data_IF_921838182956
#
_entry.id   IF_921838182956
#
_cell.length_a   1.000
_cell.length_b   1.000
_cell.length_c   1.000
_cell.angle_alpha   90.00
_cell.angle_beta   90.00
_cell.angle_gamma   90.00
#
_symmetry.space_group_name_H-M   'P 1'
#
loop_
_entity.id
_entity.type
_entity.pdbx_description
1 polymer ?
#
# COMPACT_ATOMS: atom_id res chain seq x y z
N UNK A 1 -38.08 13.34 -60.69
CA UNK A 1 -39.24 14.03 -60.76
C UNK A 1 -40.32 13.52 -60.08
N UNK A 2 -41.13 13.46 -58.97
CA UNK A 2 -41.58 14.34 -58.45
C UNK A 2 -41.01 14.92 -57.37
N UNK A 3 -41.41 15.85 -56.55
CA UNK A 3 -41.34 16.68 -55.41
C UNK A 3 -42.66 16.54 -54.55
N UNK A 4 -42.76 15.99 -52.87
CA UNK A 4 -43.88 16.23 -52.40
C UNK A 4 -43.13 16.79 -51.08
N UNK A 5 -43.83 17.96 -50.89
CA UNK A 5 -43.36 19.10 -49.60
C UNK A 5 -44.38 19.22 -49.43
N UNK A 6 -44.55 18.67 -47.95
CA UNK A 6 -45.68 19.30 -46.97
C UNK A 6 -44.93 19.62 -45.64
N UNK A 7 -44.68 21.25 -44.95
CA UNK A 7 -44.36 21.68 -43.77
C UNK A 7 -45.74 21.72 -43.26
N UNK A 8 -45.53 21.78 -41.72
CA UNK A 8 -46.37 22.43 -40.54
C UNK A 8 -45.73 22.53 -39.25
N UNK A 9 -45.89 23.46 -38.71
CA UNK A 9 -45.40 24.08 -37.43
C UNK A 9 -46.36 23.76 -36.21
N UNK A 10 -45.76 23.20 -35.19
CA UNK A 10 -46.67 23.62 -34.08
C UNK A 10 -45.50 23.67 -32.83
N UNK A 11 -45.33 24.79 -32.27
CA UNK A 11 -44.77 24.57 -30.65
C UNK A 11 -46.18 26.46 -30.62
N UNK A 12 -46.48 26.07 -29.13
CA UNK A 12 -46.15 26.75 -28.14
C UNK A 12 -46.21 26.02 -26.91
N UNK A 13 -45.16 26.48 -26.18
CA UNK A 13 -45.43 26.88 -24.96
C UNK A 13 -46.53 26.75 -23.50
N UNK A 14 -45.87 25.64 -22.48
CA UNK A 14 -46.71 25.68 -21.31
C UNK A 14 -45.55 26.02 -20.56
N UNK A 15 -45.20 26.99 -19.84
CA UNK A 15 -44.57 27.19 -18.77
C UNK A 15 -45.06 26.51 -17.28
N UNK A 16 -44.74 25.91 -16.85
CA UNK A 16 -44.92 25.66 -15.08
C UNK A 16 -43.81 25.52 -13.99
N UNK A 17 -43.74 26.61 -13.67
CA UNK A 17 -42.73 26.86 -12.49
C UNK A 17 -43.66 25.35 -11.17
N UNK A 18 -42.59 24.87 -10.87
CA UNK A 18 -42.28 23.92 -9.83
C UNK A 18 -41.36 23.60 -9.04
N UNK A 19 -41.26 24.46 -8.37
CA UNK A 19 -39.97 24.65 -7.60
C UNK A 19 -40.41 24.11 -6.07
N UNK A 20 -40.36 22.62 -6.71
CA UNK A 20 -39.98 21.19 -4.81
C UNK A 20 -38.72 21.84 -4.76
N UNK A 21 -38.28 22.43 -3.55
CA UNK A 21 -37.26 22.27 -3.06
C UNK A 21 -36.59 20.61 -2.83
N UNK A 22 -35.97 20.18 -3.38
CA UNK A 22 -34.91 18.58 -3.32
C UNK A 22 -34.54 19.45 -2.07
N UNK A 23 -34.88 18.98 -0.51
CA UNK A 23 -34.00 18.25 -0.13
C UNK A 23 -32.97 17.54 -0.38
N UNK A 24 -32.03 17.38 -0.09
CA UNK A 24 -30.59 17.06 -0.88
C UNK A 24 -30.55 15.84 0.35
N UNK A 25 -31.48 14.70 0.29
CA UNK A 25 -32.12 13.23 0.52
C UNK A 25 -30.00 12.80 0.31
N UNK A 26 -29.63 12.83 1.87
CA UNK A 26 -28.32 11.21 1.96
C UNK A 26 -28.86 10.20 1.47
N UNK A 27 -28.41 10.35 0.21
CA UNK A 27 -28.87 8.82 -0.43
C UNK A 27 -28.24 7.65 0.59
N UNK A 28 -29.33 6.86 1.20
CA UNK A 28 -28.50 5.84 2.21
C UNK A 28 -26.77 4.80 1.58
N UNK A 29 -25.97 4.76 1.72
CA UNK A 29 -24.47 4.13 1.52
C UNK A 29 -25.16 2.77 0.72
N UNK A 30 -24.48 2.67 -0.30
CA UNK A 30 -24.50 1.70 -1.56
C UNK A 30 -24.50 0.58 -0.64
N UNK A 31 -25.06 -1.16 -0.41
CA UNK A 31 -25.14 -2.31 0.58
C UNK A 31 -23.41 -2.50 0.07
N UNK A 32 -22.92 -2.17 -1.10
CA UNK A 32 -21.44 -2.50 -1.22
C UNK A 32 -20.44 -1.90 -0.09
N UNK A 33 -20.67 -0.57 0.22
CA UNK A 33 -20.34 0.61 0.78
C UNK A 33 -19.83 0.20 2.18
N UNK A 34 -21.25 -0.53 2.62
CA UNK A 34 -21.69 -1.10 3.97
C UNK A 34 -20.72 -1.74 4.36
N UNK A 35 -20.57 -2.94 3.45
CA UNK A 35 -20.32 -4.17 3.37
C UNK A 35 -18.06 -3.74 3.68
N UNK A 36 -18.06 -3.06 2.76
CA UNK A 36 -16.50 -2.86 2.73
C UNK A 36 -15.93 -2.09 4.36
N UNK A 37 -17.06 -1.12 5.00
CA UNK A 37 -17.20 -0.58 6.08
C UNK A 37 -17.06 -1.40 7.40
N UNK A 38 -17.71 -2.48 7.12
CA UNK A 38 -17.58 -3.49 8.43
C UNK A 38 -16.50 -4.46 8.39
N UNK A 39 -16.11 -5.01 7.16
CA UNK A 39 -14.81 -5.56 6.68
C UNK A 39 -13.70 -4.63 7.25
N UNK A 40 -13.73 -3.39 6.77
CA UNK A 40 -12.33 -2.55 7.00
C UNK A 40 -12.67 -2.53 8.55
N UNK A 41 -13.60 -2.01 9.56
CA UNK A 41 -14.18 -2.37 11.08
C UNK A 41 -13.42 -3.68 11.49
N UNK A 42 -14.36 -4.40 11.43
CA UNK A 42 -13.97 -5.97 11.60
C UNK A 42 -12.03 -6.41 11.58
N UNK A 43 -11.60 -6.03 10.45
CA UNK A 43 -10.02 -6.15 10.21
C UNK A 43 -8.92 -5.38 10.88
N UNK A 44 -9.55 -4.20 11.24
CA UNK A 44 -8.74 -2.99 12.45
C UNK A 44 -9.07 -3.59 14.16
N UNK A 45 -10.35 -4.38 14.23
CA UNK A 45 -10.57 -4.52 15.24
C UNK A 45 -9.90 -6.26 15.72
N UNK A 46 -9.62 -7.01 14.65
CA UNK A 46 -9.14 -8.53 15.01
C UNK A 46 -7.23 -8.00 15.07
N UNK A 47 -7.02 -6.75 14.05
CA UNK A 47 -5.87 -6.46 13.97
C UNK A 47 -5.56 -5.69 15.43
N UNK A 48 -6.02 -5.00 16.11
CA UNK A 48 -6.03 -4.40 17.44
C UNK A 48 -6.14 -5.75 18.79
N UNK A 49 -6.62 -6.53 18.53
CA UNK A 49 -6.93 -7.33 19.53
C UNK A 49 -5.64 -8.21 19.11
N UNK A 50 -5.08 -8.90 17.98
CA UNK A 50 -3.50 -9.70 17.57
C UNK A 50 -2.75 -8.56 18.50
N UNK A 51 -2.67 -7.22 18.08
CA UNK A 51 -1.72 -6.39 18.31
C UNK A 51 -1.13 -6.17 19.94
N UNK A 52 -2.66 -6.36 20.62
CA UNK A 52 -2.73 -6.18 22.02
C UNK A 52 -2.03 -7.32 22.37
N UNK A 53 -2.65 -8.47 22.04
CA UNK A 53 -1.86 -10.03 22.77
C UNK A 53 -1.28 -10.17 22.62
N UNK A 54 -0.27 -10.27 21.00
CA UNK A 54 0.86 -9.77 20.86
C UNK A 54 2.66 -9.02 21.21
N UNK A 55 2.11 -7.83 21.21
CA UNK A 55 3.09 -6.65 21.66
C UNK A 55 3.26 -6.84 23.28
N UNK A 56 2.06 -7.06 24.45
CA UNK A 56 2.68 -7.01 25.45
C UNK A 56 3.78 -8.31 25.95
N UNK A 57 3.40 -9.34 25.76
CA UNK A 57 4.77 -10.82 26.14
C UNK A 57 5.84 -10.18 25.03
N UNK A 58 5.76 -9.37 23.99
CA UNK A 58 6.90 -9.09 23.72
C UNK A 58 7.53 -7.66 24.00
N UNK A 59 6.60 -6.59 24.41
CA UNK A 59 7.23 -5.77 25.74
C UNK A 59 7.81 -6.34 26.85
N UNK A 60 7.23 -6.82 27.16
CA UNK A 60 7.34 -7.43 28.99
C UNK A 60 9.19 -8.18 28.66
N UNK A 61 8.88 -9.19 27.36
CA UNK A 61 10.11 -9.67 26.88
C UNK A 61 11.35 -9.01 26.94
N UNK A 62 10.96 -7.62 26.02
CA UNK A 62 11.90 -6.28 25.69
C UNK A 62 12.77 -5.36 26.75
N UNK A 63 11.40 -5.32 27.35
CA UNK A 63 11.90 -4.89 29.17
C UNK A 63 12.47 -5.11 29.55
N UNK A 64 12.68 -6.74 30.14
CA UNK A 64 13.59 -7.13 30.52
C UNK A 64 15.13 -7.71 30.24
N UNK A 65 15.46 -7.64 28.73
CA UNK A 65 16.32 -7.30 28.04
C UNK A 65 17.10 -6.25 28.28
N UNK A 66 18.40 -5.99 28.77
CA UNK A 66 19.13 -5.22 29.09
C UNK A 66 19.69 -4.50 27.69
N UNK A 67 19.48 -4.00 27.19
CA UNK A 67 19.21 -3.78 25.17
C UNK A 67 20.23 -1.99 26.03
N UNK A 68 21.75 -2.51 25.21
CA UNK A 68 22.84 -1.50 24.83
C UNK A 68 22.35 -0.75 24.10
N UNK A 69 22.04 0.68 23.62
CA UNK A 69 22.19 1.14 22.57
C UNK A 69 23.62 1.11 21.29
N UNK A 70 24.52 1.31 22.44
CA UNK A 70 26.12 1.09 21.85
C UNK A 70 26.43 -0.66 21.21
N UNK A 71 25.43 -1.02 21.66
CA UNK A 71 26.36 -3.07 21.58
C UNK A 71 25.63 -2.87 19.34
N UNK A 72 27.36 -3.23 18.80
CA UNK A 72 26.85 -3.74 17.58
C UNK A 72 26.22 -4.80 17.61
N UNK A 73 26.79 -5.92 18.65
CA UNK A 73 25.52 -7.14 18.78
C UNK A 73 24.16 -7.53 18.84
N UNK A 74 23.89 -6.13 19.77
CA UNK A 74 22.18 -6.21 19.57
C UNK A 74 21.86 -5.76 18.34
N UNK A 75 22.34 -4.88 17.76
CA UNK A 75 22.13 -4.01 16.54
C UNK A 75 21.87 -5.21 15.56
N UNK A 76 22.70 -5.90 15.46
CA UNK A 76 23.16 -7.35 14.42
C UNK A 76 21.73 -8.31 15.04
N UNK A 77 21.40 -8.52 16.22
CA UNK A 77 19.90 -9.63 16.67
C UNK A 77 19.03 -8.67 16.31
N UNK A 78 19.09 -7.34 15.79
CA UNK A 78 17.73 -6.66 16.07
C UNK A 78 17.75 -6.85 13.77
N UNK A 79 18.74 -6.80 13.24
CA UNK A 79 19.06 -7.10 12.09
C UNK A 79 18.14 -8.34 11.12
N UNK A 80 19.04 -9.19 12.35
CA UNK A 80 18.64 -10.89 12.24
C UNK A 80 16.60 -11.02 12.19
N UNK A 81 16.33 -10.27 13.66
CA UNK A 81 15.04 -10.68 13.53
C UNK A 81 14.37 -9.92 12.62
N UNK A 82 14.59 -8.95 12.15
CA UNK A 82 14.60 -8.10 10.89
C UNK A 82 13.84 -8.81 9.57
N UNK A 83 14.66 -9.71 9.49
CA UNK A 83 14.67 -11.09 8.10
C UNK A 83 13.69 -11.53 8.36
N UNK A 84 13.37 -12.06 9.60
CA UNK A 84 11.92 -13.12 9.90
C UNK A 84 10.94 -12.39 9.60
N UNK A 85 10.81 -10.77 10.21
CA UNK A 85 9.89 -9.91 9.70
C UNK A 85 9.04 -9.87 7.94
N UNK A 86 10.12 -10.27 7.34
CA UNK A 86 10.05 -9.87 5.73
C UNK A 86 9.33 -11.56 4.91
N UNK A 87 9.44 -12.54 5.83
CA UNK A 87 8.70 -13.70 5.62
C UNK A 87 7.45 -13.33 4.97
N UNK A 88 6.98 -13.24 4.15
CA UNK A 88 5.10 -12.65 3.60
C UNK A 88 4.55 -13.56 4.22
N UNK A 89 4.05 -12.90 5.89
CA UNK A 89 3.09 -13.12 6.56
C UNK A 89 2.16 -12.68 6.89
N UNK A 90 0.68 -12.81 6.80
CA UNK A 90 0.00 -11.65 6.60
C UNK A 90 -0.62 -11.11 7.99
N UNK A 91 0.70 -10.04 8.49
CA UNK A 91 0.39 -9.93 9.56
C UNK A 91 0.66 -8.13 9.47
N UNK A 92 -0.42 -7.62 9.68
CA UNK A 92 -0.18 -6.22 9.53
C UNK A 92 0.83 -5.41 10.57
N UNK A 93 1.18 -3.90 10.81
CA UNK A 93 1.82 -3.70 12.14
C UNK A 93 2.83 -4.36 12.72
N UNK A 94 3.34 -5.28 12.16
CA UNK A 94 4.41 -5.89 12.71
C UNK A 94 6.24 -5.09 12.49
N UNK A 95 5.82 -4.74 11.12
CA UNK A 95 7.67 -4.02 11.05
C UNK A 95 7.24 -2.48 11.28
N UNK A 96 6.12 -1.73 11.92
CA UNK A 96 5.90 -0.47 12.12
C UNK A 96 6.58 -0.61 13.67
N UNK A 97 5.58 -1.10 14.16
CA UNK A 97 6.09 -1.42 15.81
C UNK A 97 7.53 -1.68 16.00
N UNK A 98 8.50 -2.88 14.83
CA UNK A 98 9.62 -3.16 14.81
C UNK A 98 10.32 -2.07 15.09
N UNK A 99 10.07 -1.26 13.38
CA UNK A 99 10.70 0.22 13.55
C UNK A 99 10.44 1.20 14.66
N UNK A 100 9.92 1.19 15.25
CA UNK A 100 9.47 2.29 16.78
C UNK A 100 10.50 1.70 17.88
N UNK A 101 10.69 0.34 17.85
CA UNK A 101 11.37 -0.29 18.99
C UNK A 101 13.10 -0.07 18.55
N UNK A 102 13.22 -0.11 16.95
CA UNK A 102 14.74 0.20 16.79
C UNK A 102 15.02 1.79 16.83
N UNK A 103 14.13 2.18 16.30
CA UNK A 103 14.74 3.72 17.20
C UNK A 103 14.53 4.33 18.54
N UNK A 104 14.11 3.74 19.16
CA UNK A 104 13.73 3.90 20.49
C UNK A 104 15.12 3.34 21.64
N UNK A 105 15.71 1.85 20.99
CA UNK A 105 16.42 1.58 21.57
C UNK A 105 18.04 1.55 20.96
N UNK A 106 18.21 2.22 19.55
CA UNK A 106 19.21 2.43 18.76
C UNK A 106 19.61 3.78 18.60
N UNK A 107 18.58 4.87 18.73
CA UNK A 107 18.53 6.10 18.04
C UNK A 107 18.20 6.49 17.07
N UNK A 108 19.63 7.40 16.58
CA UNK A 108 19.83 7.77 15.09
C UNK A 108 20.78 6.20 14.22
N UNK A 109 21.17 5.00 15.29
CA UNK A 109 21.88 4.19 14.96
C UNK A 109 20.69 3.42 14.07
N UNK A 110 19.65 3.69 14.46
CA UNK A 110 18.51 2.40 14.08
C UNK A 110 18.17 3.10 13.00
N UNK A 111 18.77 3.80 11.92
CA UNK A 111 18.36 4.13 10.30
C UNK A 111 19.60 3.48 9.70
N UNK A 112 20.61 2.72 10.74
CA UNK A 112 21.52 1.37 9.74
C UNK A 112 21.18 0.24 10.02
N UNK A 113 20.31 -0.11 11.01
CA UNK A 113 19.57 -1.53 10.88
C UNK A 113 18.53 -1.29 10.03
N UNK A 114 17.77 -0.20 9.59
CA UNK A 114 16.81 -0.31 8.45
C UNK A 114 17.21 0.25 7.17
N UNK A 115 18.19 0.53 7.09
CA UNK A 115 18.90 0.43 5.74
C UNK A 115 18.86 -1.16 5.39
N UNK A 116 19.95 -1.66 6.34
CA UNK A 116 20.17 -3.09 6.11
C UNK A 116 19.29 -4.06 5.85
N UNK A 117 18.59 -3.79 6.74
CA UNK A 117 17.11 -4.78 6.95
C UNK A 117 16.57 -4.80 5.65
N UNK A 118 15.91 -3.76 5.39
CA UNK A 118 15.44 -3.22 4.01
C UNK A 118 16.22 -3.09 2.79
N UNK A 119 17.03 -3.30 2.57
CA UNK A 119 17.97 -3.59 1.15
C UNK A 119 18.73 -5.37 1.24
N UNK A 120 17.82 -5.93 1.99
CA UNK A 120 17.76 -7.32 2.16
C UNK A 120 16.51 -8.31 2.00
N UNK A 121 15.97 -7.90 2.79
CA UNK A 121 14.51 -8.03 3.11
C UNK A 121 13.65 -7.40 2.19
N UNK A 122 13.48 -6.73 1.28
CA UNK A 122 12.42 -6.26 0.28
C UNK A 122 13.10 -7.02 -0.57
N UNK A 123 13.87 -6.95 -1.52
CA UNK A 123 14.63 -8.29 -2.14
C UNK A 123 13.99 -9.61 -1.73
N UNK A 124 14.79 -10.28 -0.69
CA UNK A 124 14.20 -11.38 -0.20
C UNK A 124 12.69 -11.73 -0.21
N UNK A 125 11.54 -10.81 0.21
CA UNK A 125 10.60 -11.22 -0.09
C UNK A 125 9.97 -11.39 -1.80
N UNK A 126 10.86 -10.37 -2.37
CA UNK A 126 10.16 -10.30 -3.99
C UNK A 126 10.96 -11.44 -4.53
N UNK A 127 12.09 -12.16 -4.04
CA UNK A 127 12.42 -13.08 -4.33
C UNK A 127 11.77 -14.50 -4.33
N UNK A 128 11.46 -14.63 -2.80
CA UNK A 128 10.01 -15.86 -2.31
C UNK A 128 9.12 -15.67 -3.77
N UNK A 129 8.58 -15.05 -3.88
CA UNK A 129 7.09 -14.32 -4.67
C UNK A 129 7.57 -14.99 -6.38
N UNK A 130 9.07 -14.66 -6.74
CA UNK A 130 9.47 -15.09 -8.01
C UNK A 130 10.29 -16.27 -8.21
N UNK A 131 10.42 -17.40 -6.57
CA UNK A 131 10.37 -18.60 -6.20
C UNK A 131 9.17 -19.12 -6.82
N UNK A 132 8.14 -18.55 -6.27
CA UNK A 132 6.91 -19.36 -6.49
C UNK A 132 6.09 -19.77 -8.06
N UNK A 133 6.78 -18.38 -8.37
CA UNK A 133 6.06 -18.24 -9.62
C UNK A 133 6.83 -19.19 -10.79
N UNK A 134 7.94 -19.41 -10.99
CA UNK A 134 8.92 -20.16 -11.32
C UNK A 134 8.67 -21.87 -10.95
N UNK A 135 8.19 -21.83 -10.01
CA UNK A 135 7.92 -23.46 -9.62
C UNK A 135 6.20 -23.76 -10.08
N UNK A 136 5.87 -22.95 -10.93
CA UNK A 136 4.41 -23.06 -11.89
C UNK A 136 3.26 -22.72 -11.36
N UNK A 137 3.28 -22.23 -9.59
CA UNK A 137 2.10 -22.07 -8.78
C UNK A 137 1.45 -20.56 -9.53
N UNK A 138 0.52 -20.54 -10.47
CA UNK A 138 -0.52 -20.27 -10.86
C UNK A 138 -1.52 -19.45 -10.09
N UNK A 139 -1.30 -18.15 -9.84
CA UNK A 139 -2.20 -17.63 -8.86
C UNK A 139 -2.97 -17.47 -9.47
N UNK A 140 -3.22 -16.87 -10.84
CA UNK A 140 -4.28 -16.39 -11.52
C UNK A 140 -5.35 -17.72 -11.95
N UNK A 141 -5.23 -18.83 -11.62
CA UNK A 141 -5.80 -20.41 -11.32
C UNK A 141 -6.85 -20.49 -9.97
N UNK A 142 -5.88 -19.92 -9.52
CA UNK A 142 -6.15 -19.82 -7.70
C UNK A 142 -7.07 -18.37 -7.39
N UNK A 143 -7.14 -17.21 -7.76
CA UNK A 143 -7.39 -16.13 -7.55
C UNK A 143 -9.41 -16.19 -8.51
N UNK A 144 -9.03 -16.66 -10.37
CA UNK A 144 -10.08 -17.78 -10.85
C UNK A 144 -11.40 -18.50 -10.11
N UNK A 145 -10.78 -19.30 -9.33
CA UNK A 145 -11.38 -20.08 -8.71
C UNK A 145 -12.43 -19.44 -7.51
N UNK A 146 -12.00 -18.48 -7.04
CA UNK A 146 -11.78 -18.01 -5.52
C UNK A 146 -12.78 -16.51 -6.15
N UNK A 147 -13.04 -16.13 -4.56
CA UNK A 147 -14.13 -14.99 -4.25
C UNK A 147 -13.39 -13.85 -5.26
N UNK A 148 -12.15 -13.57 -5.89
CA UNK A 148 -11.38 -12.45 -6.72
C UNK A 148 -11.70 -12.63 -8.12
N UNK A 149 -12.55 -13.68 -8.58
CA UNK A 149 -12.58 -13.38 -9.77
C UNK A 149 -12.69 -11.99 -11.51
N UNK A 150 -13.26 -11.04 -10.42
CA UNK A 150 -13.34 -10.23 -10.61
C UNK A 150 -12.47 -8.49 -10.93
N UNK A 151 -11.49 -9.33 -9.56
CA UNK A 151 -10.13 -8.57 -9.65
C UNK A 151 -9.33 -9.30 -10.50
N UNK A 152 -9.48 -10.22 -10.90
CA UNK A 152 -8.24 -10.31 -12.12
C UNK A 152 -8.17 -9.05 -13.24
N UNK A 153 -8.55 -8.29 -14.07
CA UNK A 153 -8.51 -7.38 -15.01
C UNK A 153 -7.83 -6.19 -14.49
N UNK A 154 -7.91 -6.21 -12.76
CA UNK A 154 -7.08 -5.06 -12.13
C UNK A 154 -5.38 -5.73 -12.59
N UNK A 155 -5.13 -6.90 -11.88
CA UNK A 155 -4.23 -7.42 -11.49
C UNK A 155 -3.11 -7.37 -12.56
N UNK A 156 -3.57 -7.29 -14.04
CA UNK A 156 -3.45 -7.49 -15.45
C UNK A 156 -2.64 -6.35 -15.99
N UNK A 157 -3.73 -5.37 -15.76
CA UNK A 157 -3.69 -3.88 -15.86
C UNK A 157 -2.43 -3.35 -15.29
N UNK A 158 -2.15 -3.71 -13.85
CA UNK A 158 -1.78 -3.16 -12.90
C UNK A 158 -0.12 -4.11 -13.37
N UNK A 159 -0.21 -5.29 -13.71
CA UNK A 159 1.22 -5.93 -13.91
C UNK A 159 1.79 -5.16 -14.92
N UNK A 160 0.78 -4.93 -16.42
CA UNK A 160 1.26 -4.32 -17.28
C UNK A 160 1.81 -2.72 -17.28
N UNK A 161 1.51 -2.29 -16.54
CA UNK A 161 1.82 -0.62 -16.11
C UNK A 161 3.00 -1.02 -15.00
N UNK A 162 3.22 -1.86 -14.50
CA UNK A 162 4.86 -1.87 -13.45
C UNK A 162 5.53 -2.59 -14.34
N UNK A 163 5.13 -3.17 -15.56
CA UNK A 163 6.15 -3.42 -16.35
C UNK A 163 6.95 -2.61 -17.64
N UNK A 164 5.96 -1.70 -17.71
CA UNK A 164 6.48 -0.36 -18.47
C UNK A 164 7.26 0.79 -18.03
N UNK A 165 7.27 1.26 -16.71
CA UNK A 165 7.37 1.72 -15.65
C UNK A 165 7.88 1.30 -14.54
N UNK A 166 9.01 0.30 -14.11
CA UNK A 166 8.99 -0.48 -13.14
C UNK A 166 9.70 -0.24 -11.68
N UNK A 167 10.79 1.11 -11.88
CA UNK A 167 11.46 1.54 -11.17
C UNK A 167 10.08 2.50 -10.04
N UNK A 168 9.81 3.50 -10.87
CA UNK A 168 8.64 4.26 -10.50
C UNK A 168 7.37 3.75 -9.88
N UNK A 169 6.72 2.64 -10.79
CA UNK A 169 5.42 2.40 -10.07
C UNK A 169 6.02 1.27 -8.63
N UNK A 170 7.03 0.57 -8.56
CA UNK A 170 7.51 0.10 -7.73
C UNK A 170 7.74 0.77 -6.32
N UNK A 171 8.39 2.09 -6.75
CA UNK A 171 7.98 3.23 -5.94
C UNK A 171 6.46 3.53 -4.95
N UNK A 172 6.08 3.98 -6.26
CA UNK A 172 4.72 4.02 -5.22
C UNK A 172 3.44 3.36 -5.03
N UNK A 173 3.68 1.68 -5.94
CA UNK A 173 3.08 1.15 -4.80
C UNK A 173 3.73 0.36 -3.61
N UNK A 174 4.94 0.44 -3.19
CA UNK A 174 5.48 0.69 -2.02
C UNK A 174 4.47 1.39 -0.84
N UNK A 175 3.65 2.15 -1.59
CA UNK A 175 2.79 3.67 -0.53
C UNK A 175 1.63 2.71 -0.31
N UNK A 176 1.44 1.50 -0.73
CA UNK A 176 -0.25 1.03 -0.82
C UNK A 176 -0.31 0.45 0.67
N UNK A 177 -1.56 0.64 1.40
CA UNK A 177 -1.59 0.47 2.79
C UNK A 177 -1.93 -1.47 3.02
N UNK A 178 -0.71 -1.47 2.44
CA UNK A 178 -0.63 -3.15 1.92
C UNK A 178 0.44 -3.65 3.12
N UNK A 179 0.30 -4.54 3.91
CA UNK A 179 1.64 -4.88 4.60
C UNK A 179 2.87 -5.17 4.08
N UNK A 180 4.06 -4.76 4.58
CA UNK A 180 5.19 -4.14 3.67
C UNK A 180 5.85 -5.19 3.02
N UNK A 181 5.68 -6.51 3.86
CA UNK A 181 6.30 -8.03 3.47
C UNK A 181 5.33 -8.44 2.32
N UNK A 182 4.15 -8.33 2.42
CA UNK A 182 2.96 -8.97 1.24
C UNK A 182 3.43 -8.23 -0.40
N UNK A 183 3.65 -7.09 -0.50
CA UNK A 183 3.51 -6.17 -1.37
C UNK A 183 4.81 -6.88 -2.26
N UNK A 184 6.47 -6.21 -1.90
CA UNK A 184 7.10 -7.18 -2.62
C UNK A 184 7.24 -8.54 -2.85
N UNK A 185 6.59 -9.74 -2.10
CA UNK A 185 6.09 -10.64 -2.77
C UNK A 185 5.35 -10.91 -3.80
N UNK A 186 4.44 -9.96 -3.70
CA UNK A 186 3.08 -9.60 -4.62
C UNK A 186 3.51 -9.46 -5.88
N UNK A 187 4.35 -8.51 -6.13
CA UNK A 187 5.11 -7.81 -7.06
C UNK A 187 6.09 -9.33 -7.76
N UNK A 188 7.03 -9.67 -6.99
CA UNK A 188 7.83 -11.07 -7.30
C UNK A 188 7.19 -12.09 -7.90
N UNK A 189 5.59 -12.44 -7.22
CA UNK A 189 5.31 -13.14 -7.79
C UNK A 189 3.85 -13.02 -9.24
N UNK A 190 3.68 -12.01 -9.23
CA UNK A 190 2.57 -11.39 -10.30
C UNK A 190 3.15 -10.68 -11.52
N UNK A 191 4.41 -10.23 -10.98
CA UNK A 191 4.70 -9.41 -12.39
C UNK A 191 5.69 -9.90 -12.76
N UNK A 192 6.77 -9.33 -14.52
CA UNK A 192 7.74 -9.87 -14.88
C UNK A 192 9.20 -8.48 -14.79
N UNK A 193 8.57 -8.08 -13.83
CA UNK A 193 9.28 -6.93 -13.03
C UNK A 193 11.38 -7.80 -13.07
N UNK A 194 12.27 -6.97 -13.24
CA UNK A 194 13.60 -7.75 -12.90
C UNK A 194 13.77 -6.96 -11.31
N UNK A 195 14.57 -7.98 -10.63
CA UNK A 195 14.85 -7.87 -9.19
C UNK A 195 15.78 -6.21 -9.10
N UNK A 196 16.79 -6.01 -9.91
CA UNK A 196 17.43 -5.12 -10.05
C UNK A 196 16.18 -3.66 -9.84
N UNK A 197 15.42 -3.28 -10.92
CA UNK A 197 14.52 -1.95 -11.35
C UNK A 197 13.48 -2.29 -10.13
N UNK A 198 13.12 -3.52 -9.69
CA UNK A 198 11.81 -3.31 -8.23
C UNK A 198 13.13 -3.06 -7.13
N UNK A 199 14.07 -3.14 -7.02
CA UNK A 199 15.17 -3.20 -5.64
C UNK A 199 14.83 -1.70 -5.60
N UNK A 200 15.08 -0.79 -6.63
CA UNK A 200 15.80 0.68 -6.68
C UNK A 200 14.51 1.30 -6.58
N UNK A 201 13.66 1.14 -7.24
CA UNK A 201 11.83 2.17 -6.68
C UNK A 201 11.54 1.45 -5.40
N UNK A 202 11.62 0.46 -4.84
CA UNK A 202 11.14 -0.46 -3.87
C UNK A 202 11.54 -0.02 -2.69
N UNK A 203 12.91 0.00 -2.23
CA UNK A 203 14.13 0.10 -1.30
C UNK A 203 13.78 1.58 -0.83
N UNK A 204 14.07 2.74 -1.56
CA UNK A 204 13.84 3.99 -1.41
C UNK A 204 12.38 4.64 -0.75
N UNK A 205 11.46 4.15 -1.80
CA UNK A 205 10.47 4.12 -0.99
C UNK A 205 10.03 3.75 0.12
N UNK A 206 10.22 2.35 0.62
CA UNK A 206 10.11 2.15 1.88
C UNK A 206 11.18 2.66 3.01
N UNK A 207 12.41 3.02 2.48
CA UNK A 207 13.28 3.95 3.37
C UNK A 207 12.30 5.45 3.98
N UNK A 208 11.89 6.21 3.21
CA UNK A 208 11.38 7.07 3.25
C UNK A 208 9.65 6.58 3.98
N UNK A 209 9.43 5.61 3.60
CA UNK A 209 8.25 5.49 4.43
C UNK A 209 8.11 6.00 6.22
N UNK A 210 9.20 4.94 6.35
CA UNK A 210 9.64 4.08 7.64
C UNK A 210 10.70 5.09 8.39
N UNK A 211 11.00 5.71 7.46
CA UNK A 211 11.85 6.90 8.19
C UNK A 211 11.16 7.61 9.68
N UNK A 212 10.00 7.78 8.83
CA UNK A 212 9.09 8.83 10.39
C UNK A 212 8.95 8.05 11.15
N UNK A 213 8.25 6.69 11.67
CA UNK A 213 8.21 5.98 12.60
C UNK A 213 9.52 5.50 13.39
N UNK A 214 10.69 5.49 12.39
CA UNK A 214 11.63 5.40 13.41
C UNK A 214 11.80 6.96 14.14
N UNK A 215 11.45 8.08 13.35
CA UNK A 215 12.09 9.24 14.21
C UNK A 215 11.07 9.35 15.44
N UNK A 216 9.69 8.75 15.60
CA UNK A 216 9.04 8.80 16.36
C UNK A 216 9.75 8.19 17.92
N UNK A 217 10.02 7.08 17.16
CA UNK A 217 10.92 5.86 17.92
C UNK A 217 12.22 6.77 18.69
N UNK A 218 12.67 7.04 17.80
CA UNK A 218 14.16 7.85 19.02
C UNK A 218 13.89 9.03 19.61
N UNK A 219 13.03 9.76 19.64
CA UNK A 219 11.93 11.13 20.06
C UNK A 219 11.52 10.30 21.38
N UNK A 220 11.07 9.04 21.32
CA UNK A 220 10.11 8.51 22.50
C UNK A 220 10.97 8.50 23.89
N UNK A 221 10.00 9.30 25.10
CA UNK A 221 10.61 8.65 26.12
C UNK A 221 10.69 6.82 26.99
N UNK A 222 9.75 6.32 25.98
CA UNK A 222 9.53 5.20 26.76
C UNK A 222 8.99 4.51 25.15
N UNK A 223 9.35 2.78 25.30
CA UNK A 223 9.04 1.83 24.34
C UNK A 223 7.11 1.98 24.13
N UNK A 224 6.74 2.22 25.18
CA UNK A 224 5.30 2.07 25.50
C UNK A 224 4.69 3.63 24.70
N UNK A 225 5.27 4.65 24.98
CA UNK A 225 5.20 5.85 24.41
C UNK A 225 4.88 5.70 22.91
N UNK A 226 6.25 5.00 22.38
CA UNK A 226 6.50 4.81 20.87
C UNK A 226 5.62 4.38 20.26
N UNK A 227 4.95 3.02 20.90
CA UNK A 227 4.24 2.51 20.33
C UNK A 227 2.90 2.41 20.35
N UNK A 228 2.18 3.49 21.68
CA UNK A 228 0.78 4.14 22.12
C UNK A 228 0.43 5.18 21.41
N UNK A 229 1.78 6.16 20.67
CA UNK A 229 1.46 7.08 19.96
C UNK A 229 1.43 8.04 20.93
N UNK A 230 1.22 8.25 22.48
CA UNK A 230 1.90 9.41 23.42
C UNK A 230 2.67 9.96 23.09
N UNK A 231 3.42 10.71 22.10
CA UNK A 231 3.79 11.51 21.72
C UNK A 231 4.17 13.03 22.27
N UNK A 232 5.20 13.33 23.50
CA UNK A 232 4.75 14.56 24.08
C UNK A 232 4.69 15.68 23.12
N UNK A 233 4.11 16.84 23.28
CA UNK A 233 3.91 17.59 22.11
C UNK A 233 5.05 18.84 21.62
N UNK A 234 6.44 18.17 21.60
CA UNK A 234 7.16 18.56 20.31
C UNK A 234 6.71 19.19 18.93
N UNK A 235 6.91 20.32 18.94
CA UNK A 235 6.81 21.21 17.44
C UNK A 235 7.13 20.09 16.25
N UNK A 236 8.48 19.10 16.53
CA UNK A 236 9.03 18.06 16.04
C UNK A 236 8.16 16.73 16.16
N UNK A 237 7.13 16.54 16.59
CA UNK A 237 6.43 15.29 16.85
C UNK A 237 5.26 15.50 15.75
N UNK A 238 4.90 16.57 16.01
CA UNK A 238 3.90 17.36 14.87
C UNK A 238 4.32 17.04 13.19
N UNK A 239 5.59 17.45 12.65
CA UNK A 239 6.35 17.67 11.70
C UNK A 239 6.53 15.96 11.20
N UNK A 240 6.73 15.02 12.15
CA UNK A 240 7.07 13.45 12.06
C UNK A 240 5.93 13.28 11.79
N UNK A 241 4.41 13.54 12.41
CA UNK A 241 3.57 12.96 11.86
C UNK A 241 2.28 13.34 10.89
N UNK A 242 2.52 14.68 10.85
CA UNK A 242 2.22 15.51 9.47
C UNK A 242 2.66 15.27 8.19
N UNK A 243 4.06 14.94 8.07
CA UNK A 243 4.77 14.71 6.89
C UNK A 243 4.36 13.53 6.11
N UNK A 244 4.71 12.70 6.79
CA UNK A 244 4.32 11.02 6.23
C UNK A 244 2.69 10.88 5.76
N UNK A 245 2.22 11.63 6.20
CA UNK A 245 0.57 11.37 6.08
C UNK A 245 0.26 12.55 4.77
N UNK A 246 0.51 14.11 4.63
CA UNK A 246 0.77 14.96 3.18
C UNK A 246 1.64 13.78 2.27
N UNK A 247 2.44 13.17 2.52
CA UNK A 247 3.52 12.45 1.24
C UNK A 247 2.62 11.45 1.12
N UNK A 248 2.26 10.65 1.67
CA UNK A 248 1.39 9.44 1.15
C UNK A 248 0.19 9.47 0.62
N UNK A 249 -0.48 11.04 0.83
CA UNK A 249 -1.74 11.43 0.11
C UNK A 249 -1.01 11.92 -1.41
N UNK A 250 0.08 12.81 -1.18
CA UNK A 250 0.65 13.15 -2.38
C UNK A 250 1.14 11.93 -3.04
N UNK A 251 1.76 11.07 -2.68
CA UNK A 251 2.16 9.90 -3.97
C UNK A 251 0.96 9.17 -4.15
N UNK A 252 -0.36 9.04 -2.98
CA UNK A 252 -1.40 8.01 -3.49
C UNK A 252 -1.98 9.07 -4.68
N UNK A 253 -2.22 10.47 -4.54
CA UNK A 253 -2.53 11.48 -5.92
C UNK A 253 -1.50 10.77 -7.05
N UNK A 254 -0.14 11.12 -6.86
CA UNK A 254 0.60 10.76 -8.03
C UNK A 254 0.38 9.71 -8.50
N UNK A 255 0.39 8.25 -7.84
CA UNK A 255 0.05 7.07 -7.85
C UNK A 255 -1.42 6.97 -8.88
N UNK A 256 -2.87 7.49 -8.62
CA UNK A 256 -3.96 7.59 -9.07
C UNK A 256 -3.42 8.31 -10.52
N UNK A 257 -3.04 9.68 -10.45
CA UNK A 257 -2.68 10.38 -11.71
C UNK A 257 -2.02 9.67 -12.98
N UNK A 258 -1.06 8.94 -12.36
CA UNK A 258 -0.07 7.91 -13.35
C UNK A 258 -0.81 6.73 -13.57
N UNK A 259 -1.61 6.28 -13.18
CA UNK A 259 -2.39 5.25 -13.08
C UNK A 259 -3.28 5.32 -14.33
N UNK A 260 -4.07 6.55 -14.42
CA UNK A 260 -5.21 6.97 -15.24
C UNK A 260 -4.72 7.25 -16.67
N UNK A 261 -3.50 8.11 -16.54
CA UNK A 261 -2.85 8.23 -17.17
C UNK A 261 -1.80 7.26 -17.87
N UNK A 262 -1.72 6.18 -17.57
CA UNK A 262 -1.36 4.96 -18.83
C UNK A 262 -2.87 4.44 -19.22
N UNK A 263 -3.82 4.23 -18.11
CA UNK A 263 -5.08 3.41 -18.93
C UNK A 263 -5.55 4.20 -19.93
N UNK A 264 -5.24 5.88 -20.03
CA UNK A 264 -5.96 6.09 -21.13
C UNK A 264 -4.87 5.60 -22.20
N UNK A 265 -3.55 6.11 -22.33
CA UNK A 265 -2.86 5.64 -23.31
C UNK A 265 -3.17 3.87 -23.89
N UNK A 266 -3.38 2.95 -22.70
CA UNK A 266 -3.83 1.87 -23.04
C UNK A 266 -5.02 1.65 -24.28
N UNK A 267 -5.87 2.61 -23.09
CA UNK A 267 -7.56 2.54 -24.42
C UNK A 267 -7.67 3.55 -25.70
N UNK A 268 -6.34 4.00 -25.92
CA UNK A 268 -6.01 4.59 -27.15
C UNK A 268 -4.97 4.02 -28.09
N UNK A 269 -5.34 3.06 -27.83
CA UNK A 269 -4.17 2.27 -28.89
C UNK A 269 -2.96 2.49 -29.04
N UNK A 270 -2.26 3.19 -28.16
CA UNK A 270 -0.74 3.94 -28.60
C UNK A 270 0.29 3.41 -28.17
N UNK A 271 -0.25 2.64 -26.65
CA UNK A 271 0.98 1.24 -26.82
C UNK A 271 0.53 0.64 -27.06
N UNK A 272 1.30 0.08 -28.75
CA UNK A 272 1.28 -0.77 -29.58
C UNK A 272 2.15 -1.75 -29.58
N UNK A 273 2.38 -2.43 -28.20
CA UNK A 273 3.19 -3.71 -28.56
C UNK A 273 2.18 -4.76 -29.16
N UNK A 274 2.34 -5.22 -30.08
CA UNK A 274 1.42 -6.05 -30.98
C UNK A 274 1.18 -7.44 -30.78
N UNK A 275 1.70 -7.61 -29.65
CA UNK A 275 1.49 -8.22 -28.68
C UNK A 275 0.38 -9.28 -28.04
N UNK A 276 -0.36 -8.47 -27.63
CA UNK A 276 -1.65 -8.62 -26.97
C UNK A 276 -2.67 -7.44 -27.20
N UNK A 277 -3.28 -7.36 -28.25
CA UNK A 277 -4.48 -6.68 -28.61
C UNK A 277 -5.84 -7.36 -28.42
N UNK A 278 -6.00 -8.45 -27.82
CA UNK A 278 -7.03 -8.88 -27.42
C UNK A 278 -7.51 -9.16 -25.99
N UNK A 279 -8.43 -8.74 -25.40
CA UNK A 279 -9.08 -8.73 -24.24
C UNK A 279 -8.32 -7.68 -23.22
N UNK A 280 -9.05 -6.22 -23.27
CA UNK A 280 -8.73 -5.31 -22.45
C UNK A 280 -10.69 -5.48 -22.32
N UNK A 281 -11.12 -6.64 -21.04
CA UNK A 281 -12.70 -6.10 -21.10
C UNK A 281 -12.61 -5.16 -19.67
N UNK A 282 -13.17 -3.98 -19.96
CA UNK A 282 -13.64 -3.17 -19.18
C UNK A 282 -15.15 -3.16 -18.64
#
# INVERSE_FOLDING_TARGET
RERGTASGPWSPSAAHSGASGTVAGLWPPSPRTVKLGVGVVCTLLVLKFIAGSLLEPIRHFLENVEIRPDSPKHMLYFYIASQLMFIPTPLPFIITAFVLAVGYFFKWRGFIVLILSFTTGIPMAFYAGRVLKNMGFNIRKTLKSGYFADGIGYFDSLSRIITNEPIRMCFLLMWAPLPTQLLPFLVGFLTDVGLKEFTLGAVPSKLLHFSCPLIIGIEASSLSSALSGDVNTSWLSVLVFVLPIVLSVLLLAAMAYYVKGALKKLKNGVMDDGTYAEKLIV
#
